data_IF_149681655390
#
_entry.id   IF_149681655390
#
_cell.length_a   1.000
_cell.length_b   1.000
_cell.length_c   1.000
_cell.angle_alpha   90.00
_cell.angle_beta   90.00
_cell.angle_gamma   90.00
#
_symmetry.space_group_name_H-M   'P 1'
#
loop_
_entity.id
_entity.type
_entity.pdbx_description
1 polymer ?
#
# COMPACT_ATOMS: atom_id res chain seq x y z
N UNK A 1 -12.15 9.80 -14.87
CA UNK A 1 -11.50 10.63 -15.37
C UNK A 1 -10.59 10.26 -16.50
N UNK A 2 -10.11 10.58 -17.34
CA UNK A 2 -8.91 10.13 -18.70
C UNK A 2 -7.98 10.63 -18.60
N UNK A 3 -6.54 10.22 -18.98
CA UNK A 3 -5.46 11.35 -18.57
C UNK A 3 -4.90 10.68 -19.65
N UNK A 4 -3.95 11.37 -20.61
CA UNK A 4 -2.69 10.89 -20.83
C UNK A 4 -1.20 10.87 -19.98
N UNK A 5 -0.58 9.99 -20.23
CA UNK A 5 0.39 10.27 -19.81
C UNK A 5 1.82 9.79 -20.19
N UNK A 6 2.90 10.71 -20.10
CA UNK A 6 4.08 10.27 -21.26
C UNK A 6 5.07 9.57 -20.24
N UNK A 7 6.01 8.97 -20.92
CA UNK A 7 6.53 8.01 -20.88
C UNK A 7 8.23 8.60 -21.43
N UNK A 8 8.98 9.31 -20.18
CA UNK A 8 10.33 9.95 -20.43
C UNK A 8 11.29 8.69 -21.09
N UNK A 9 11.78 7.53 -21.00
CA UNK A 9 12.29 7.02 -21.48
C UNK A 9 12.48 6.62 -23.14
N UNK A 10 11.25 6.55 -22.95
CA UNK A 10 10.85 6.52 -24.66
C UNK A 10 10.49 7.39 -25.72
N UNK A 11 10.50 8.67 -24.92
CA UNK A 11 10.57 9.78 -25.63
C UNK A 11 11.56 10.00 -26.19
N UNK A 12 11.44 10.43 -27.87
CA UNK A 12 13.03 11.17 -28.37
C UNK A 12 12.90 12.73 -28.79
N UNK A 13 12.57 13.72 -28.18
CA UNK A 13 12.08 14.88 -28.68
C UNK A 13 12.93 15.33 -29.72
N UNK A 14 14.39 14.92 -29.68
CA UNK A 14 15.38 15.31 -30.47
C UNK A 14 15.07 14.89 -32.30
N UNK A 15 14.30 13.88 -32.15
CA UNK A 15 14.10 12.58 -33.45
C UNK A 15 12.83 12.75 -33.93
N UNK A 16 11.82 13.56 -33.46
CA UNK A 16 10.59 13.91 -33.99
C UNK A 16 10.28 15.02 -34.48
N UNK A 17 9.79 16.01 -33.97
CA UNK A 17 9.83 17.26 -34.67
C UNK A 17 10.53 18.38 -33.99
N UNK A 18 10.69 19.90 -34.44
CA UNK A 18 10.97 20.53 -33.65
C UNK A 18 9.98 21.72 -33.04
N UNK A 19 9.87 22.30 -31.84
CA UNK A 19 9.62 23.24 -31.21
C UNK A 19 8.10 22.84 -30.91
N UNK A 20 7.03 24.41 -31.33
CA UNK A 20 5.67 23.98 -31.32
C UNK A 20 4.87 22.89 -32.48
N UNK A 21 5.24 22.29 -33.46
CA UNK A 21 5.36 21.13 -34.31
C UNK A 21 5.13 20.11 -34.27
N UNK A 22 5.78 19.39 -33.20
CA UNK A 22 5.80 18.21 -32.31
C UNK A 22 4.58 17.52 -32.32
N UNK A 23 3.91 16.87 -32.76
CA UNK A 23 2.84 15.70 -33.05
C UNK A 23 1.78 15.66 -31.97
N UNK A 24 2.31 15.64 -30.63
CA UNK A 24 2.31 15.78 -28.85
C UNK A 24 1.68 16.93 -28.98
N UNK A 25 2.03 18.15 -29.32
CA UNK A 25 1.50 19.78 -29.28
C UNK A 25 0.57 19.82 -29.95
N UNK A 26 0.80 19.67 -31.25
CA UNK A 26 0.42 20.29 -32.72
C UNK A 26 -0.75 19.46 -32.69
N UNK A 27 -1.27 18.38 -32.06
CA UNK A 27 -2.73 17.68 -32.82
C UNK A 27 -3.47 17.43 -31.71
N UNK A 28 -2.91 17.96 -29.93
CA UNK A 28 -4.12 18.05 -29.28
C UNK A 28 -5.00 18.81 -29.15
N UNK A 29 -6.06 18.50 -28.94
CA UNK A 29 -7.13 19.38 -29.32
C UNK A 29 -7.40 20.49 -28.36
N UNK A 30 -6.94 20.40 -26.89
CA UNK A 30 -6.74 21.56 -26.25
C UNK A 30 -6.06 22.10 -26.16
N UNK A 31 -4.62 22.19 -26.67
CA UNK A 31 -3.33 23.46 -27.60
C UNK A 31 -4.09 23.85 -28.60
N UNK A 32 -4.67 23.10 -29.32
CA UNK A 32 -5.65 23.90 -30.41
C UNK A 32 -6.70 25.06 -30.36
N UNK A 33 -6.99 24.10 -29.29
CA UNK A 33 -8.60 25.45 -28.36
C UNK A 33 -7.58 26.62 -27.38
N UNK A 34 -6.05 26.65 -27.76
CA UNK A 34 -5.96 27.57 -26.84
C UNK A 34 -5.41 27.08 -25.02
N UNK A 35 -5.24 26.14 -24.91
CA UNK A 35 -5.16 25.67 -23.32
C UNK A 35 -3.90 25.08 -23.24
N UNK A 36 -2.88 25.16 -22.51
CA UNK A 36 -1.60 24.96 -22.67
C UNK A 36 -1.46 23.32 -22.13
N UNK A 37 -2.37 22.35 -22.47
CA UNK A 37 -1.98 21.08 -22.10
C UNK A 37 -1.00 20.57 -22.04
N UNK A 38 -0.63 20.23 -23.26
CA UNK A 38 1.35 19.78 -23.24
C UNK A 38 2.19 21.21 -23.94
N UNK A 39 3.44 21.64 -22.94
CA UNK A 39 4.15 22.32 -23.31
C UNK A 39 5.46 21.65 -23.67
N UNK A 40 6.12 22.29 -24.30
CA UNK A 40 7.79 22.15 -24.47
C UNK A 40 8.48 22.52 -23.13
N UNK A 41 8.93 21.78 -22.32
CA UNK A 41 9.74 22.16 -21.07
C UNK A 41 11.19 22.96 -21.37
N UNK A 42 12.06 23.25 -20.79
CA UNK A 42 13.14 23.82 -20.89
C UNK A 42 13.96 22.62 -20.51
N UNK A 43 13.97 21.83 -20.31
CA UNK A 43 14.39 20.02 -20.50
C UNK A 43 14.08 19.53 -21.98
N UNK A 44 13.64 20.13 -22.81
CA UNK A 44 13.43 19.70 -24.60
C UNK A 44 12.44 18.65 -24.16
N UNK A 45 11.72 18.15 -23.07
CA UNK A 45 10.71 16.77 -22.80
C UNK A 45 9.39 17.61 -23.29
N UNK A 46 8.33 17.20 -23.72
CA UNK A 46 6.69 17.81 -23.63
C UNK A 46 6.51 17.85 -21.63
N UNK A 47 5.61 18.19 -21.56
CA UNK A 47 5.38 17.90 -20.15
C UNK A 47 3.56 18.53 -19.96
N UNK A 48 2.73 17.49 -20.29
CA UNK A 48 1.41 17.61 -19.82
C UNK A 48 1.25 18.16 -18.69
N UNK A 49 -0.05 18.36 -18.59
CA UNK A 49 -1.00 19.21 -17.43
C UNK A 49 -1.97 18.35 -17.21
N UNK A 50 -2.30 17.50 -16.14
CA UNK A 50 -2.99 16.49 -16.57
C UNK A 50 -4.68 17.06 -16.31
N UNK A 51 -4.60 18.20 -15.55
CA UNK A 51 -6.06 18.89 -15.55
C UNK A 51 -6.26 19.65 -16.13
N UNK A 52 -5.73 19.85 -17.32
CA UNK A 52 -6.23 20.98 -18.48
C UNK A 52 -6.43 19.02 -20.09
N UNK A 53 -6.17 18.09 -19.64
CA UNK A 53 -6.05 17.43 -20.41
C UNK A 53 -7.37 16.43 -20.52
N UNK A 54 -7.97 16.23 -21.43
CA UNK A 54 -9.48 15.64 -21.80
C UNK A 54 -9.19 14.07 -22.34
N UNK A 55 -8.19 13.43 -21.86
CA UNK A 55 -8.35 11.85 -22.35
C UNK A 55 -8.33 11.61 -23.50
N UNK A 56 -8.52 12.24 -24.95
CA UNK A 56 -8.88 12.29 -26.16
C UNK A 56 -8.15 11.06 -27.17
N UNK A 57 -6.60 10.65 -26.44
CA UNK A 57 -5.82 9.90 -27.23
C UNK A 57 -5.15 9.77 -28.12
N UNK A 58 -5.28 11.57 -28.93
CA UNK A 58 -4.59 12.32 -29.55
C UNK A 58 -3.01 11.86 -30.00
N UNK A 59 -2.86 12.49 -28.86
CA UNK A 59 -1.26 11.96 -28.86
C UNK A 59 -0.68 10.82 -28.76
N UNK A 60 -1.27 9.92 -28.01
CA UNK A 60 -1.13 8.50 -28.62
C UNK A 60 -0.89 8.24 -30.02
N UNK A 61 -2.00 8.43 -30.69
CA UNK A 61 -2.17 8.02 -32.10
C UNK A 61 -0.94 9.11 -32.81
N UNK A 62 -0.42 9.91 -32.95
CA UNK A 62 0.23 11.26 -33.49
C UNK A 62 1.77 10.83 -32.81
N UNK A 63 2.12 10.05 -31.97
CA UNK A 63 3.09 10.27 -31.48
C UNK A 63 4.23 9.35 -32.29
N UNK A 64 5.39 9.41 -32.93
CA UNK A 64 6.04 8.28 -33.79
C UNK A 64 7.06 6.97 -33.04
N UNK A 65 6.87 7.79 -31.51
CA UNK A 65 7.63 6.93 -30.51
C UNK A 65 6.40 6.05 -29.60
N UNK A 66 5.26 6.40 -29.97
CA UNK A 66 4.30 5.87 -28.62
C UNK A 66 4.36 5.75 -27.48
N UNK A 67 4.95 7.08 -27.18
CA UNK A 67 5.59 7.54 -25.93
C UNK A 67 4.53 8.22 -25.00
N UNK A 68 3.04 7.63 -25.42
CA UNK A 68 1.92 8.08 -24.82
C UNK A 68 0.80 7.11 -24.04
N UNK A 69 0.49 6.97 -23.32
CA UNK A 69 -0.77 6.21 -22.81
C UNK A 69 -1.75 6.84 -22.58
N UNK A 70 -2.74 6.88 -22.59
CA UNK A 70 -4.32 6.76 -22.00
C UNK A 70 -4.47 5.92 -20.53
N UNK A 71 -4.36 6.74 -19.53
CA UNK A 71 -4.96 5.79 -17.99
C UNK A 71 -5.67 6.45 -18.33
N UNK A 72 -6.98 5.57 -17.75
CA UNK A 72 -8.98 5.98 -16.84
C UNK A 72 -8.34 6.24 -15.56
N UNK A 73 -8.21 7.11 -14.93
CA UNK A 73 -8.58 7.55 -13.32
C UNK A 73 -9.70 6.83 -13.27
N UNK A 74 -9.99 6.31 -12.46
CA UNK A 74 -11.56 5.54 -12.27
C UNK A 74 -11.79 6.92 -11.53
N UNK A 75 -13.05 7.76 -11.87
CA UNK A 75 -13.95 8.59 -10.67
C UNK A 75 -14.52 7.72 -9.28
N UNK A 76 -14.52 6.91 -9.48
CA UNK A 76 -15.20 5.74 -8.57
C UNK A 76 -13.96 5.56 -7.71
N UNK A 77 -12.65 5.66 -7.57
CA UNK A 77 -11.93 5.54 -6.55
C UNK A 77 -12.61 6.22 -5.65
N UNK A 78 -12.89 7.89 -5.98
CA UNK A 78 -13.02 8.91 -4.79
C UNK A 78 -13.86 8.78 -3.73
N UNK A 79 -14.84 7.98 -4.10
CA UNK A 79 -15.83 7.25 -3.22
C UNK A 79 -15.58 6.05 -2.49
N UNK A 80 -14.09 5.20 -2.67
CA UNK A 80 -14.20 4.40 -2.07
C UNK A 80 -12.51 4.61 -1.34
N UNK A 81 -12.56 5.77 -0.85
CA UNK A 81 -11.12 5.86 -0.31
C UNK A 81 -11.56 5.53 1.07
N UNK A 82 -10.32 4.82 1.65
CA UNK A 82 -10.56 4.14 2.88
C UNK A 82 -9.53 4.95 3.51
N UNK A 83 -8.27 5.63 3.55
CA UNK A 83 -7.44 6.16 4.38
C UNK A 83 -6.46 7.08 3.49
N UNK A 84 -6.70 8.58 3.78
CA UNK A 84 -5.20 9.54 3.26
C UNK A 84 -4.56 9.94 3.91
N UNK A 85 -3.07 9.77 4.00
CA UNK A 85 -2.18 10.45 4.96
C UNK A 85 -2.84 12.20 5.05
N UNK A 86 -2.35 12.49 3.98
CA UNK A 86 -2.38 13.84 3.51
C UNK A 86 -3.26 14.53 2.28
N UNK A 87 -3.45 16.32 1.89
CA UNK A 87 -4.59 16.17 1.18
C UNK A 87 -3.79 15.60 -0.76
N UNK A 88 -2.33 15.66 -0.21
CA UNK A 88 -1.77 15.75 -1.68
C UNK A 88 -0.83 14.37 -0.96
N UNK A 89 -1.29 13.51 0.10
CA UNK A 89 -0.29 12.08 0.38
C UNK A 89 -1.18 10.81 -0.32
N UNK A 90 -0.41 10.42 0.07
CA UNK A 90 -0.56 8.99 -0.13
C UNK A 90 -1.93 8.25 -0.19
N UNK A 91 -3.09 7.52 -1.02
CA UNK A 91 -4.44 7.51 -0.76
C UNK A 91 -4.19 5.93 -0.86
N UNK A 92 -5.19 5.20 0.20
CA UNK A 92 -5.57 4.12 0.12
C UNK A 92 -7.10 3.87 -0.19
N UNK A 93 -7.45 2.88 -1.49
CA UNK A 93 -8.37 2.87 -1.25
C UNK A 93 -9.08 1.17 -1.39
N UNK A 94 -10.49 1.22 -0.94
CA UNK A 94 -11.00 -0.62 -0.43
C UNK A 94 -10.33 -1.11 0.37
N UNK A 95 -10.49 -1.71 0.74
CA UNK A 95 -10.10 -2.73 2.44
C UNK A 95 -9.86 -3.98 2.08
N UNK A 96 -8.74 -4.70 2.47
CA UNK A 96 -8.72 -6.27 2.67
C UNK A 96 -10.17 -6.43 3.24
N UNK A 97 -10.99 -7.59 3.47
CA UNK A 97 -11.85 -8.00 3.94
C UNK A 97 -11.36 -9.34 4.42
N UNK A 98 -11.19 -9.58 5.58
CA UNK A 98 -10.74 -10.94 6.58
C UNK A 98 -11.99 -11.61 6.30
N UNK A 99 -11.61 -13.37 6.39
CA UNK A 99 -12.44 -14.02 6.31
C UNK A 99 -12.12 -14.89 7.20
N UNK A 100 -12.95 -15.28 8.57
CA UNK A 100 -12.79 -16.10 9.26
C UNK A 100 -12.50 -17.93 8.59
N UNK A 101 -10.90 -18.95 9.20
CA UNK A 101 -11.12 -19.93 8.63
C UNK A 101 -10.32 -19.90 7.17
N UNK A 102 -10.13 -18.49 6.70
CA UNK A 102 -9.31 -18.67 5.49
C UNK A 102 -7.98 -17.87 4.95
N UNK A 103 -7.11 -18.39 4.81
CA UNK A 103 -5.95 -17.28 4.63
C UNK A 103 -5.79 -16.16 3.49
N UNK A 104 -6.30 -14.96 3.64
CA UNK A 104 -6.15 -13.90 3.10
C UNK A 104 -5.11 -13.62 2.63
N UNK A 105 -4.76 -14.22 1.45
CA UNK A 105 -3.52 -13.39 0.26
C UNK A 105 -3.57 -11.88 -0.13
N UNK A 106 -2.21 -11.25 0.40
CA UNK A 106 -2.36 -9.98 -0.38
C UNK A 106 -1.08 -10.20 -0.95
N UNK A 107 -1.17 -9.36 -2.48
CA UNK A 107 -0.05 -9.40 -3.44
C UNK A 107 -0.18 -7.88 -3.69
N UNK A 108 0.91 -7.53 -4.10
CA UNK A 108 0.89 -5.93 -5.12
C UNK A 108 2.42 -5.42 -4.92
N UNK A 109 3.09 -4.44 -5.84
CA UNK A 109 3.86 -4.26 -5.69
C UNK A 109 4.38 -3.34 -4.25
N UNK A 110 5.18 -2.73 -4.07
CA UNK A 110 5.31 -1.84 -2.69
C UNK A 110 4.69 -0.36 -2.73
N UNK A 111 4.35 0.39 -1.92
CA UNK A 111 3.81 1.49 -1.86
C UNK A 111 2.69 1.15 -2.35
N UNK A 112 1.96 0.40 -2.64
CA UNK A 112 0.41 0.18 -2.62
C UNK A 112 -0.40 0.22 -1.65
N UNK A 113 0.06 0.18 -0.58
CA UNK A 113 -0.70 0.32 0.79
C UNK A 113 -1.49 -0.96 1.53
N UNK A 114 -0.38 -1.92 0.95
CA UNK A 114 -0.61 -3.33 1.78
C UNK A 114 -0.16 -2.95 3.37
N UNK A 115 1.17 -2.38 4.05
CA UNK A 115 0.88 -1.81 4.91
C UNK A 115 0.57 -1.54 5.91
N UNK A 116 0.03 -0.43 4.97
CA UNK A 116 -1.38 0.65 5.50
C UNK A 116 -2.65 0.15 5.77
N UNK A 117 -2.90 -0.99 5.09
CA UNK A 117 -4.38 -1.57 5.08
C UNK A 117 -3.93 -2.52 6.46
N UNK A 118 -3.02 -3.32 6.67
CA UNK A 118 -2.56 -4.10 7.76
C UNK A 118 -2.59 -2.80 8.96
N UNK A 119 -1.81 -2.09 9.03
CA UNK A 119 -2.46 -1.19 10.14
C UNK A 119 -3.51 -0.79 10.56
N UNK A 120 -4.58 -0.56 9.44
CA UNK A 120 -6.17 -0.35 9.91
C UNK A 120 -6.63 -1.10 10.49
N UNK A 121 -6.58 -2.67 9.68
CA UNK A 121 -7.07 -4.00 10.68
C UNK A 121 -6.23 -4.10 11.45
N UNK A 122 -5.62 -3.88 12.04
CA UNK A 122 -4.81 -3.88 13.29
C UNK A 122 -5.28 -2.68 14.56
N UNK A 123 -5.89 -1.59 14.17
CA UNK A 123 -6.42 -1.28 14.54
C UNK A 123 -5.65 0.53 15.29
N UNK A 124 -4.04 -0.20 14.56
CA UNK A 124 -3.37 1.08 14.78
C UNK A 124 -3.29 2.08 14.19
N UNK A 125 -4.43 2.47 12.89
CA UNK A 125 -4.71 3.42 12.19
C UNK A 125 -6.22 3.42 11.64
N UNK A 126 -6.60 4.44 12.12
CA UNK A 126 -8.02 4.99 11.85
C UNK A 126 -8.46 5.12 10.36
N UNK A 127 -9.76 4.86 9.95
CA UNK A 127 -10.16 5.06 8.30
C UNK A 127 -10.23 6.63 8.50
N UNK A 128 -10.04 7.20 7.70
CA UNK A 128 -10.78 9.12 7.66
C UNK A 128 -11.40 8.83 6.61
N UNK A 129 -11.50 8.15 5.46
CA UNK A 129 -12.65 8.99 4.01
C UNK A 129 -11.56 9.89 3.24
N UNK A 130 -10.68 10.18 3.59
CA UNK A 130 -10.01 11.15 2.83
C UNK A 130 -10.59 13.04 3.73
N UNK A 131 -10.74 12.50 4.37
CA UNK A 131 -11.30 13.41 6.25
C UNK A 131 -9.95 14.03 6.40
N UNK A 132 -9.69 15.33 7.00
CA UNK A 132 -8.71 15.31 7.78
C UNK A 132 -9.44 16.43 9.33
N UNK A 133 -8.74 16.44 10.62
CA UNK A 133 -8.74 17.33 11.63
C UNK A 133 -9.91 17.20 11.68
N UNK A 134 -11.10 17.85 12.82
CA UNK A 134 -12.37 18.24 12.62
C UNK A 134 -13.45 16.92 12.30
N UNK A 135 -13.45 17.04 11.11
CA UNK A 135 -13.98 15.76 10.18
C UNK A 135 -13.17 14.38 9.88
N UNK A 136 -12.71 14.27 10.50
CA UNK A 136 -12.22 12.36 10.89
C UNK A 136 -13.25 12.12 11.26
N UNK A 137 -13.60 10.74 10.79
CA UNK A 137 -14.85 9.81 11.27
C UNK A 137 -14.11 9.33 12.37
N UNK A 138 -15.05 9.15 13.79
CA UNK A 138 -15.08 8.16 14.84
C UNK A 138 -15.07 6.67 14.51
N UNK A 139 -15.36 5.33 15.41
CA UNK A 139 -14.81 4.05 15.40
C UNK A 139 -16.63 3.85 14.80
N UNK A 140 -17.32 4.44 15.92
CA UNK A 140 -18.95 4.20 15.23
C UNK A 140 -19.54 4.39 13.42
N UNK A 141 -19.18 5.49 13.14
CA UNK A 141 -18.74 5.83 11.71
C UNK A 141 -18.13 5.53 10.77
N UNK A 142 -17.32 4.89 10.85
CA UNK A 142 -16.53 3.52 10.29
C UNK A 142 -16.99 2.00 10.20
N UNK A 143 -17.64 1.94 11.10
CA UNK A 143 -18.76 0.92 11.41
C UNK A 143 -20.14 1.07 10.75
N UNK A 144 -20.68 2.37 10.92
CA UNK A 144 -21.54 2.14 10.04
C UNK A 144 -21.59 2.27 8.73
N UNK A 145 -20.39 2.69 8.47
CA UNK A 145 -19.78 2.63 6.50
C UNK A 145 -20.12 1.30 6.39
N UNK A 146 -19.35 0.14 6.97
CA UNK A 146 -19.76 -0.84 6.38
C UNK A 146 -21.08 -1.78 7.11
N UNK A 147 -22.06 -1.43 7.40
CA UNK A 147 -23.00 -2.41 7.18
C UNK A 147 -23.81 -3.38 6.48
N UNK A 148 -23.71 -4.49 6.89
CA UNK A 148 -24.55 -5.20 5.87
C UNK A 148 -22.94 -5.86 5.62
N UNK A 149 -21.89 -5.58 5.73
CA UNK A 149 -20.82 -6.26 5.21
C UNK A 149 -19.75 -7.29 6.61
N UNK A 150 -18.87 -7.95 6.13
CA UNK A 150 -17.52 -8.81 6.89
C UNK A 150 -16.97 -7.58 7.88
N UNK A 151 -16.56 -6.68 7.08
CA UNK A 151 -16.45 -5.25 8.02
C UNK A 151 -16.77 -5.10 8.70
N UNK A 152 -17.89 -5.11 8.64
CA UNK A 152 -18.92 -4.38 9.89
C UNK A 152 -18.59 -5.24 11.59
N UNK A 153 -19.08 -6.56 10.96
CA UNK A 153 -18.89 -7.23 12.17
C UNK A 153 -16.84 -7.41 12.78
N UNK A 154 -16.03 -7.65 11.60
CA UNK A 154 -14.95 -7.24 12.13
C UNK A 154 -14.51 -5.92 13.04
N UNK A 155 -15.06 -5.04 12.22
CA UNK A 155 -14.25 -3.28 13.27
C UNK A 155 -15.03 -3.38 14.57
N UNK A 156 -16.54 -4.19 14.51
CA UNK A 156 -16.97 -4.21 16.04
C UNK A 156 -16.29 -4.43 16.85
N UNK A 157 -16.05 -5.87 16.86
CA UNK A 157 -15.42 -6.46 17.74
C UNK A 157 -13.49 -6.24 17.99
N UNK A 158 -13.33 -5.37 16.84
CA UNK A 158 -11.73 -4.82 17.23
C UNK A 158 -12.19 -3.58 18.33
N UNK A 159 -13.08 -3.01 17.78
CA UNK A 159 -13.67 -1.61 18.75
C UNK A 159 -14.26 -1.84 20.14
N UNK A 160 -14.74 -3.36 20.22
CA UNK A 160 -14.81 -3.92 21.70
C UNK A 160 -13.62 -4.46 22.48
N UNK A 161 -12.42 -4.42 21.77
CA UNK A 161 -11.44 -5.46 22.23
C UNK A 161 -11.43 -6.81 22.42
N UNK A 162 -12.64 -7.29 21.77
CA UNK A 162 -12.54 -8.80 21.23
C UNK A 162 -11.58 -9.79 20.66
N UNK A 163 -10.95 -8.97 19.64
CA UNK A 163 -9.63 -9.25 18.73
C UNK A 163 -8.70 -8.94 19.10
N UNK A 164 -7.97 -9.91 19.83
CA UNK A 164 -6.39 -9.58 20.09
C UNK A 164 -5.71 -9.88 18.34
N UNK A 165 -5.33 -8.77 17.90
CA UNK A 165 -4.41 -8.98 16.48
C UNK A 165 -2.74 -9.18 16.63
N UNK A 166 -2.24 -10.23 16.48
CA UNK A 166 -0.93 -10.49 16.37
C UNK A 166 -0.19 -10.30 15.06
N UNK A 167 0.58 -9.23 15.24
CA UNK A 167 1.20 -8.54 13.65
C UNK A 167 2.66 -8.97 14.05
N UNK A 168 2.97 -10.01 13.11
CA UNK A 168 4.45 -9.81 12.51
C UNK A 168 5.32 -8.63 12.09
N UNK A 169 6.38 -8.08 13.12
CA UNK A 169 7.22 -6.90 12.60
C UNK A 169 7.59 -7.29 10.80
N UNK A 170 7.78 -6.16 10.15
CA UNK A 170 8.09 -6.14 8.84
C UNK A 170 9.92 -6.37 8.52
N UNK A 171 10.31 -4.81 9.70
CA UNK A 171 11.36 -5.24 9.77
C UNK A 171 11.80 -6.15 11.15
N UNK A 172 12.41 -7.24 10.33
CA UNK A 172 13.34 -8.44 11.49
C UNK A 172 14.33 -7.90 11.90
N UNK A 173 15.29 -7.33 11.38
CA UNK A 173 16.42 -6.60 11.80
C UNK A 173 17.03 -5.86 13.25
N UNK A 174 15.75 -5.43 13.01
CA UNK A 174 15.53 -4.49 14.86
C UNK A 174 15.30 -5.12 15.40
N UNK A 175 14.68 -6.56 15.93
CA UNK A 175 14.00 -7.26 16.98
C UNK A 175 15.22 -7.26 18.38
N UNK A 176 16.55 -7.73 17.60
CA UNK A 176 17.71 -7.91 18.78
C UNK A 176 17.82 -6.43 19.47
N UNK A 177 17.25 -5.80 18.50
CA UNK A 177 17.46 -4.33 20.11
C UNK A 177 16.45 -4.24 21.00
N UNK A 178 15.64 -4.77 20.93
CA UNK A 178 14.54 -4.38 21.72
C UNK A 178 14.29 -5.74 22.64
N UNK A 179 14.95 -6.88 22.19
CA UNK A 179 14.56 -8.22 22.80
C UNK A 179 16.20 -8.62 23.42
N UNK A 180 16.75 -9.10 23.95
CA UNK A 180 17.33 -9.70 24.78
C UNK A 180 17.20 -10.98 25.40
N UNK A 181 18.16 -12.08 25.35
CA UNK A 181 18.60 -13.39 25.94
C UNK A 181 17.82 -14.13 24.64
N UNK A 182 17.95 -15.87 25.44
CA UNK A 182 17.97 -17.06 24.38
C UNK A 182 16.65 -16.72 23.93
N UNK A 183 16.48 -17.77 22.47
CA UNK A 183 14.76 -17.43 21.97
C UNK A 183 13.68 -18.61 22.94
N UNK A 184 14.26 -19.27 23.67
CA UNK A 184 13.38 -20.34 24.82
C UNK A 184 12.99 -19.00 25.67
N UNK A 185 13.99 -18.37 26.31
CA UNK A 185 13.41 -17.58 27.23
C UNK A 185 12.72 -16.21 26.73
N UNK A 186 12.15 -16.13 24.99
CA UNK A 186 11.52 -15.12 24.77
C UNK A 186 10.47 -15.67 24.32
N UNK A 187 10.01 -17.18 23.84
CA UNK A 187 8.89 -17.78 24.04
C UNK A 187 8.34 -17.67 25.22
N UNK A 188 9.00 -18.67 26.57
CA UNK A 188 8.55 -18.82 27.71
C UNK A 188 8.00 -17.28 28.03
N UNK A 189 8.64 -16.33 27.73
CA UNK A 189 7.89 -14.88 28.26
C UNK A 189 6.65 -14.61 27.36
N UNK A 190 6.58 -14.95 25.93
CA UNK A 190 5.13 -14.73 25.43
C UNK A 190 3.83 -15.68 26.19
N UNK A 191 4.29 -17.02 25.97
CA UNK A 191 2.91 -17.75 26.44
C UNK A 191 3.96 -19.23 26.60
N UNK A 192 3.93 -19.74 27.72
CA UNK A 192 4.25 -20.55 28.49
C UNK A 192 3.74 -22.03 28.37
N UNK A 193 3.67 -22.53 27.32
CA UNK A 193 2.97 -23.36 26.41
C UNK A 193 3.62 -24.82 25.73
N UNK A 194 3.25 -25.87 26.00
CA UNK A 194 3.48 -26.99 25.29
C UNK A 194 3.50 -26.79 23.94
N UNK A 195 2.85 -26.14 23.40
CA UNK A 195 2.80 -25.48 22.04
C UNK A 195 4.47 -24.82 21.24
N UNK A 196 4.81 -24.38 22.85
CA UNK A 196 6.55 -24.36 22.00
C UNK A 196 7.31 -25.31 21.03
N UNK A 197 7.07 -26.89 21.94
CA UNK A 197 7.79 -27.77 21.42
C UNK A 197 7.18 -27.97 19.99
N UNK A 198 6.25 -28.04 19.63
CA UNK A 198 5.32 -28.32 18.49
C UNK A 198 5.71 -26.95 17.67
N UNK A 199 5.43 -26.18 17.53
CA UNK A 199 6.00 -24.98 16.82
C UNK A 199 7.73 -24.99 16.68
N UNK A 200 8.55 -25.08 17.53
CA UNK A 200 9.96 -25.52 17.33
C UNK A 200 10.52 -26.76 16.34
N UNK A 201 9.61 -27.63 16.17
CA UNK A 201 9.55 -28.87 15.57
C UNK A 201 8.87 -28.34 14.24
N UNK A 202 8.20 -27.91 14.01
CA UNK A 202 7.34 -27.61 12.66
C UNK A 202 8.60 -26.40 12.08
N UNK A 203 8.53 -25.68 12.42
CA UNK A 203 9.45 -24.39 12.58
C UNK A 203 11.51 -24.52 12.11
N UNK A 204 11.21 -26.04 12.42
CA UNK A 204 13.25 -26.72 12.63
C UNK A 204 14.11 -25.63 13.24
N UNK A 205 13.91 -25.36 14.84
CA UNK A 205 13.77 -24.07 15.36
C UNK A 205 14.69 -24.89 16.99
N UNK A 206 14.60 -26.37 17.10
CA UNK A 206 14.81 -27.32 18.03
C UNK A 206 16.70 -26.86 18.60
N UNK A 207 17.55 -26.48 17.65
CA UNK A 207 19.06 -26.08 17.75
C UNK A 207 19.30 -24.91 18.03
N UNK A 208 17.92 -23.43 17.75
CA UNK A 208 17.99 -22.11 17.98
C UNK A 208 17.55 -21.96 19.36
N UNK A 209 16.98 -22.53 20.18
CA UNK A 209 16.26 -22.47 21.60
C UNK A 209 17.02 -21.98 22.19
N UNK A 210 18.47 -22.35 22.44
CA UNK A 210 19.51 -22.18 23.27
C UNK A 210 20.63 -21.11 22.99
N UNK A 211 20.49 -20.45 21.71
CA UNK A 211 20.90 -19.44 21.13
C UNK A 211 20.51 -18.60 21.48
N UNK A 212 21.51 -17.28 21.73
CA UNK A 212 21.22 -15.92 21.67
C UNK A 212 20.49 -15.15 20.07
N UNK A 213 19.44 -14.28 20.83
CA UNK A 213 18.73 -13.89 19.19
C UNK A 213 19.97 -13.16 18.31
N UNK A 214 20.72 -12.36 19.48
CA UNK A 214 22.21 -11.31 18.48
C UNK A 214 22.95 -11.68 17.60
N UNK A 215 22.52 -13.33 17.92
CA UNK A 215 23.70 -13.72 16.80
C UNK A 215 23.24 -14.61 15.68
N UNK A 216 21.96 -14.53 15.39
CA UNK A 216 20.93 -15.71 14.58
C UNK A 216 21.33 -14.67 13.60
N UNK A 217 20.93 -15.54 12.11
CA UNK A 217 21.11 -15.14 11.20
C UNK A 217 19.63 -14.47 10.85
N UNK A 218 19.64 -13.97 9.34
CA UNK A 218 18.21 -13.21 8.69
C UNK A 218 17.21 -14.14 9.06
N UNK A 219 17.41 -15.28 8.38
CA UNK A 219 16.34 -16.52 8.05
C UNK A 219 16.05 -17.07 9.55
N UNK A 220 17.47 -17.21 10.06
CA UNK A 220 16.65 -17.82 11.74
C UNK A 220 15.80 -16.45 12.50
N UNK A 221 16.56 -15.10 12.34
CA UNK A 221 15.52 -14.51 13.20
C UNK A 221 14.03 -14.14 12.67
N UNK A 222 13.55 -14.22 11.28
CA UNK A 222 12.54 -14.82 10.88
C UNK A 222 11.81 -15.81 10.73
N UNK A 223 12.17 -17.45 11.19
CA UNK A 223 11.62 -18.05 12.04
C UNK A 223 11.28 -18.30 13.24
N UNK A 224 11.97 -17.32 14.04
CA UNK A 224 11.47 -16.99 15.49
C UNK A 224 10.72 -16.27 15.54
N UNK A 225 10.77 -15.26 14.52
CA UNK A 225 9.57 -13.42 14.83
C UNK A 225 8.10 -14.78 14.42
N UNK A 226 8.37 -15.57 13.33
CA UNK A 226 6.91 -16.30 12.99
C UNK A 226 6.39 -16.98 14.01
N UNK A 227 7.41 -17.91 14.88
CA UNK A 227 6.96 -18.59 16.17
C UNK A 227 6.53 -17.92 16.96
N UNK A 228 7.23 -16.51 17.20
CA UNK A 228 7.19 -15.69 18.55
C UNK A 228 5.46 -15.20 18.20
N UNK A 229 5.30 -15.01 16.82
CA UNK A 229 3.75 -14.02 16.50
C UNK A 229 2.66 -15.54 16.57
N UNK A 230 2.55 -16.85 16.49
CA UNK A 230 2.02 -17.80 16.47
C UNK A 230 1.59 -18.17 17.99
N UNK A 231 2.64 -18.18 18.79
CA UNK A 231 2.62 -17.90 20.41
C UNK A 231 1.95 -17.17 20.76
N UNK A 232 1.42 -15.83 20.59
CA UNK A 232 0.96 -14.88 21.20
C UNK A 232 -0.51 -15.61 20.68
N UNK A 233 -0.84 -15.93 21.81
CA UNK A 233 -2.54 -15.76 21.63
C UNK A 233 -3.81 -14.42 21.42
N UNK A 234 -4.23 -14.77 20.65
CA UNK A 234 -5.01 -14.00 19.81
C UNK A 234 -6.66 -13.85 20.27
#
# INVERSE_FOLDING_TARGET
MRIAVINRDTCKPNDCASGPNKPCIKYCPRNRTGDETIKLGEDGFPHLNPLLCSGCGICVKKCPFHCYTIINIPEQLESEVSHKYSPDGFTLFRMLVPSKDRVLGVIGQNGVGKSTALKILSGNLKMNFGKFEENTPDWDEIIDYFKGSILHEYFTLLKDKKLAIVHKPQEITEIPKFVQGKVVDVFKKINDSPRITELANDLDLNYLLERDINVLSGGELQRVAIAAALLRDG
#
